data_IF_677273865528
#
_entry.id   IF_677273865528
#
_cell.length_a   1.000
_cell.length_b   1.000
_cell.length_c   1.000
_cell.angle_alpha   90.00
_cell.angle_beta   90.00
_cell.angle_gamma   90.00
#
_symmetry.space_group_name_H-M   'P 1'
#
loop_
_entity.id
_entity.type
_entity.pdbx_description
1 polymer ?
#
# COMPACT_ATOMS: atom_id res chain seq x y z
N UNK A 1 -10.45 -8.12 -14.55
CA UNK A 1 -9.13 -8.19 -13.73
C UNK A 1 -9.23 -7.11 -12.83
N UNK A 2 -9.23 -7.61 -11.58
CA UNK A 2 -9.31 -6.63 -10.87
C UNK A 2 -7.98 -5.70 -10.58
N UNK A 3 -7.77 -3.99 -10.46
CA UNK A 3 -6.47 -3.46 -10.62
C UNK A 3 -5.91 -3.54 -9.19
N UNK A 4 -4.79 -3.34 -9.00
CA UNK A 4 -4.45 -3.63 -7.65
C UNK A 4 -3.40 -2.50 -7.25
N UNK A 5 -3.54 -2.06 -6.64
CA UNK A 5 -2.53 -0.38 -6.00
C UNK A 5 -1.76 -1.27 -5.16
N UNK A 6 -0.21 -0.81 -5.28
CA UNK A 6 0.44 -0.81 -3.74
C UNK A 6 1.34 0.41 -3.49
N UNK A 7 0.76 0.49 -1.86
CA UNK A 7 1.05 1.87 -1.07
C UNK A 7 2.47 1.86 -0.17
N UNK A 8 3.28 3.03 -0.85
CA UNK A 8 4.92 3.05 -0.32
C UNK A 8 4.74 3.78 1.32
N UNK A 9 5.12 3.15 2.02
CA UNK A 9 5.13 3.75 3.44
C UNK A 9 6.39 4.63 3.36
N UNK A 10 6.81 5.44 4.31
CA UNK A 10 8.02 6.13 4.62
C UNK A 10 8.59 5.14 5.82
N UNK A 11 8.10 4.60 6.46
CA UNK A 11 8.13 3.66 7.65
C UNK A 11 7.92 2.17 7.54
N UNK A 12 8.45 1.04 8.51
CA UNK A 12 8.20 -0.03 8.09
C UNK A 12 7.18 0.02 9.33
N UNK A 13 7.38 0.36 10.85
CA UNK A 13 6.01 0.52 11.47
C UNK A 13 4.69 0.91 11.43
N UNK A 14 4.66 2.11 10.27
CA UNK A 14 3.71 2.54 9.60
C UNK A 14 3.15 1.95 8.92
N UNK A 15 3.78 0.84 8.14
CA UNK A 15 3.03 0.30 7.52
C UNK A 15 2.59 -1.44 8.07
N UNK A 16 3.19 -1.64 8.95
CA UNK A 16 2.51 -2.80 9.62
C UNK A 16 1.62 -2.71 10.50
N UNK A 17 1.44 -1.15 10.94
CA UNK A 17 0.34 -0.57 12.28
C UNK A 17 -1.24 -0.50 10.77
N UNK A 18 -1.10 -0.16 9.52
CA UNK A 18 -1.47 -0.05 8.63
C UNK A 18 -2.45 -1.14 7.98
N UNK A 19 -1.33 -2.50 8.13
CA UNK A 19 -1.76 -3.77 7.80
C UNK A 19 -3.17 -4.14 8.98
N UNK A 20 -2.21 -4.61 10.26
CA UNK A 20 -3.22 -4.59 11.20
C UNK A 20 -4.45 -3.61 11.46
N UNK A 21 -4.69 -2.53 11.30
CA UNK A 21 -6.29 -1.87 10.72
C UNK A 21 -6.62 -2.12 9.84
N UNK A 22 -6.44 -2.94 8.72
CA UNK A 22 -7.09 -2.85 7.54
C UNK A 22 -7.50 -4.42 7.59
N UNK A 23 -6.57 -5.17 8.03
CA UNK A 23 -6.96 -6.66 8.85
C UNK A 23 -7.70 -6.74 9.61
N UNK A 24 -7.59 -6.09 10.40
CA UNK A 24 -9.54 -6.28 11.87
C UNK A 24 -10.76 -5.29 10.79
N UNK A 25 -10.30 -4.74 10.10
CA UNK A 25 -12.07 -4.47 8.78
C UNK A 25 -11.86 -5.26 7.88
N UNK A 26 -11.31 -7.01 7.75
CA UNK A 26 -11.56 -7.28 6.89
C UNK A 26 -11.23 -7.00 5.41
N UNK A 27 -10.40 -6.85 4.70
CA UNK A 27 -9.63 -6.13 4.06
C UNK A 27 -8.46 -7.19 3.43
N UNK A 28 -8.78 -7.09 2.32
CA UNK A 28 -7.80 -8.32 2.07
C UNK A 28 -6.42 -7.68 1.42
N UNK A 29 -5.37 -8.11 2.08
CA UNK A 29 -4.31 -6.79 1.72
C UNK A 29 -2.94 -7.40 2.15
N UNK A 30 -1.59 -7.35 1.32
CA UNK A 30 -0.55 -7.79 0.92
C UNK A 30 0.60 -6.95 1.77
N UNK A 31 1.13 -7.28 2.80
CA UNK A 31 2.06 -6.59 3.44
C UNK A 31 3.57 -7.10 2.36
N UNK A 32 4.02 -6.17 1.66
CA UNK A 32 5.10 -6.67 1.09
C UNK A 32 6.55 -5.40 1.04
N UNK A 33 7.68 -6.16 0.70
CA UNK A 33 9.05 -5.13 0.71
C UNK A 33 8.59 -4.26 -0.32
N UNK A 34 9.03 -2.98 -0.19
CA UNK A 34 9.00 -1.97 -1.08
C UNK A 34 9.84 -2.85 -2.40
N UNK A 35 9.70 -2.78 -3.73
CA UNK A 35 10.07 -2.88 -4.87
C UNK A 35 11.27 -1.99 -5.35
N UNK A 36 12.04 -1.76 -5.28
CA UNK A 36 13.84 -0.93 -5.62
C UNK A 36 13.18 -0.08 -6.81
N UNK A 37 12.40 -0.94 -7.40
CA UNK A 37 12.24 0.50 -8.68
C UNK A 37 11.14 1.32 -8.20
N UNK A 38 10.52 1.24 -6.86
CA UNK A 38 9.67 2.17 -7.04
C UNK A 38 10.62 3.42 -6.06
N UNK A 39 11.54 2.47 -4.60
CA UNK A 39 11.96 3.61 -4.27
C UNK A 39 13.46 2.67 -3.98
N UNK A 40 14.83 3.48 -3.47
CA UNK A 40 15.68 3.00 -3.03
C UNK A 40 15.39 2.84 -1.90
N UNK A 41 15.35 1.55 -1.26
CA UNK A 41 15.42 1.25 0.65
C UNK A 41 14.55 0.50 0.87
N UNK A 42 14.77 -0.10 2.25
CA UNK A 42 14.35 -1.35 2.88
C UNK A 42 13.12 -1.26 3.76
N UNK A 43 12.40 -0.16 3.02
CA UNK A 43 10.79 0.34 3.40
C UNK A 43 9.48 -0.68 3.25
N UNK A 44 8.20 -1.02 3.53
CA UNK A 44 7.66 -1.64 3.53
C UNK A 44 6.68 -0.81 3.00
N UNK A 45 5.46 -1.59 1.77
CA UNK A 45 4.41 -1.38 0.91
C UNK A 45 3.06 -2.22 1.44
N UNK A 46 2.20 -2.27 0.99
CA UNK A 46 0.85 -2.65 1.07
C UNK A 46 0.32 -2.92 -0.48
N UNK A 47 -0.15 -3.65 -0.95
CA UNK A 47 -1.02 -3.95 -1.77
C UNK A 47 -2.23 -4.34 -1.69
N UNK A 48 -3.08 -3.54 -2.86
CA UNK A 48 -4.53 -3.84 -1.96
C UNK A 48 -5.00 -3.58 -3.48
N UNK A 49 -6.47 -4.51 -3.39
CA UNK A 49 -7.28 -4.27 -4.63
C UNK A 49 -7.87 -2.78 -5.12
N UNK A 50 -8.35 -1.96 -5.79
CA UNK A 50 -8.51 -0.68 -6.18
C UNK A 50 -9.94 -0.46 -5.87
N UNK A 51 -10.94 -1.36 -5.60
CA UNK A 51 -12.33 -1.29 -5.17
C UNK A 51 -12.18 -1.25 -3.26
N UNK A 52 -10.94 -1.34 -2.85
CA UNK A 52 -10.81 -1.05 -1.38
C UNK A 52 -9.76 0.38 -1.09
N UNK A 53 -9.98 0.93 -2.43
CA UNK A 53 -8.69 1.97 -2.46
C UNK A 53 -9.13 3.17 -1.06
N UNK A 54 -10.79 3.75 -1.54
CA UNK A 54 -11.12 4.72 -0.65
C UNK A 54 -11.36 4.37 0.60
N UNK A 55 -11.39 3.03 1.20
CA UNK A 55 -10.90 2.50 2.84
C UNK A 55 -9.85 2.45 3.10
N UNK A 56 -8.68 2.27 2.40
CA UNK A 56 -7.28 2.41 2.57
C UNK A 56 -6.95 3.38 2.86
N UNK A 57 -7.13 4.66 1.89
CA UNK A 57 -6.60 5.82 1.94
C UNK A 57 -7.48 6.66 3.41
N UNK A 58 -8.90 6.37 3.45
CA UNK A 58 -8.83 7.00 5.22
C UNK A 58 -9.03 6.18 6.24
N UNK A 59 -8.26 5.11 6.16
CA UNK A 59 -7.35 4.74 7.10
C UNK A 59 -6.04 5.31 7.76
N UNK A 60 -5.47 5.00 6.61
CA UNK A 60 -4.53 5.97 6.50
C UNK A 60 -4.16 7.39 7.06
N UNK A 61 -5.23 8.16 6.61
CA UNK A 61 -5.40 9.36 7.20
C UNK A 61 -5.98 9.47 8.21
N UNK A 62 -6.93 8.57 8.73
CA UNK A 62 -7.14 8.20 10.48
C UNK A 62 -5.97 8.20 11.40
N UNK A 63 -4.78 7.52 10.64
CA UNK A 63 -3.79 7.39 11.89
C UNK A 63 -2.53 8.74 11.19
N UNK A 64 -2.54 9.60 10.52
CA UNK A 64 -1.91 10.14 10.00
C UNK A 64 -0.23 9.27 9.49
N UNK A 65 -0.57 8.51 8.86
CA UNK A 65 1.02 8.10 8.30
C UNK A 65 1.19 8.70 7.14
N UNK A 66 2.68 8.56 6.93
CA UNK A 66 3.61 9.31 5.99
C UNK A 66 3.23 8.43 4.73
N UNK A 67 2.40 8.73 3.43
CA UNK A 67 3.36 7.54 2.33
C UNK A 67 3.63 8.16 1.53
N UNK A 68 4.25 7.65 0.94
CA UNK A 68 5.42 8.38 0.15
C UNK A 68 5.01 8.28 -1.34
N UNK A 69 4.37 7.41 -1.78
CA UNK A 69 3.29 6.92 -3.05
C UNK A 69 2.32 5.99 -3.11
N UNK A 70 1.06 6.03 -3.91
CA UNK A 70 0.15 5.37 -4.34
C UNK A 70 0.73 5.28 -5.66
N UNK A 71 1.13 3.33 -6.63
CA UNK A 71 1.12 2.95 -7.47
C UNK A 71 0.35 2.17 -7.76
N UNK A 72 -0.42 1.92 -9.00
CA UNK A 72 -1.03 0.91 -10.06
C UNK A 72 0.23 -0.15 -10.35
N UNK A 73 -0.32 -1.53 -9.95
CA UNK A 73 0.12 -2.55 -10.72
C UNK A 73 0.07 -3.18 -11.83
N UNK A 74 -0.07 -2.80 -12.78
CA UNK A 74 -0.15 -3.04 -14.66
C UNK A 74 0.25 -5.07 -14.29
N UNK A 75 -0.60 -5.18 -15.37
CA UNK A 75 -0.14 -7.04 -15.73
C UNK A 75 1.01 -6.98 -16.32
N UNK A 76 1.83 -6.36 -16.16
CA UNK A 76 3.59 -6.73 -16.69
C UNK A 76 4.41 -6.31 -15.15
N UNK A 77 3.55 -6.34 -14.54
CA UNK A 77 4.56 -5.68 -12.94
C UNK A 77 5.16 -4.53 -12.79
N UNK A 78 4.73 -3.47 -13.50
CA UNK A 78 5.23 -2.22 -13.45
C UNK A 78 4.36 -1.82 -12.91
N UNK A 79 4.89 -0.92 -11.85
CA UNK A 79 4.73 0.13 -11.15
C UNK A 79 4.25 1.26 -11.44
N UNK A 80 2.99 1.88 -12.08
CA UNK A 80 2.92 3.58 -12.42
C UNK A 80 2.27 4.31 -11.10
N UNK A 81 2.97 5.40 -11.17
CA UNK A 81 2.20 6.26 -10.20
C UNK A 81 1.01 6.48 -10.41
N UNK A 82 -0.43 6.94 -9.34
CA UNK A 82 -1.51 6.52 -9.52
C UNK A 82 -2.14 8.17 -9.47
#
# INVERSE_FOLDING_TARGET
MAKKYIMVFASNSQAAFIYNELDKIGINIELVSTPAEILKGCTKSIIYDSKDNDVVINEVKKIGAIIKGIYTINNQNKYVKA
#
